data_IF_019378380569
#
_entry.id   IF_019378380569
#
_cell.length_a   1.000
_cell.length_b   1.000
_cell.length_c   1.000
_cell.angle_alpha   90.00
_cell.angle_beta   90.00
_cell.angle_gamma   90.00
#
_symmetry.space_group_name_H-M   'P 1'
#
loop_
_entity.id
_entity.type
_entity.pdbx_description
1 polymer ?
#
# COMPACT_ATOMS: atom_id res chain seq x y z
N UNK A 1 -2.72 6.98 14.47
CA UNK A 1 -3.05 6.70 13.06
C UNK A 1 -2.62 4.93 12.91
N UNK A 2 -1.88 3.81 13.18
CA UNK A 2 -2.23 2.30 13.24
C UNK A 2 -3.16 1.77 13.69
N UNK A 3 -4.18 2.16 14.80
CA UNK A 3 -5.08 1.68 15.38
C UNK A 3 -6.52 2.05 14.03
N UNK A 4 -6.39 2.56 13.46
CA UNK A 4 -7.58 2.62 12.17
C UNK A 4 -7.09 1.95 11.58
N UNK A 5 -5.49 1.55 10.79
CA UNK A 5 -5.14 0.27 10.03
C UNK A 5 -5.71 -1.50 10.40
N UNK A 6 -5.48 -1.22 12.07
CA UNK A 6 -5.48 -2.38 13.00
C UNK A 6 -7.15 -2.87 12.60
N UNK A 7 -7.89 -1.39 12.81
CA UNK A 7 -9.45 -1.84 12.89
C UNK A 7 -10.03 -2.16 11.09
N UNK A 8 -9.48 -1.66 10.14
CA UNK A 8 -9.66 -2.14 8.99
C UNK A 8 -9.62 -3.05 8.72
N UNK A 9 -8.06 -3.91 9.06
CA UNK A 9 -7.87 -5.14 9.13
C UNK A 9 -8.59 -6.14 9.99
N UNK A 10 -8.96 -5.73 11.00
CA UNK A 10 -10.00 -6.68 11.93
C UNK A 10 -11.70 -6.76 11.38
N UNK A 11 -12.07 -5.88 11.14
CA UNK A 11 -13.52 -5.91 9.80
C UNK A 11 -13.11 -6.59 8.45
N UNK A 12 -11.94 -6.69 8.02
CA UNK A 12 -11.82 -7.70 6.86
C UNK A 12 -11.55 -9.52 6.99
N UNK A 13 -11.21 -9.28 8.35
CA UNK A 13 -10.88 -11.23 8.92
C UNK A 13 -12.69 -11.04 9.19
N UNK A 14 -13.41 -10.16 9.84
CA UNK A 14 -14.76 -10.73 10.01
C UNK A 14 -16.00 -10.72 9.08
N UNK A 15 -15.77 -9.98 7.71
CA UNK A 15 -16.45 -9.68 6.72
C UNK A 15 -16.02 -10.31 5.57
N UNK A 16 -14.98 -10.65 5.21
CA UNK A 16 -13.71 -10.78 3.73
C UNK A 16 -14.20 -9.78 3.13
N UNK A 17 -14.14 -8.59 3.73
CA UNK A 17 -14.32 -7.36 2.48
C UNK A 17 -13.59 -5.86 2.98
N UNK A 18 -13.26 -5.20 2.26
CA UNK A 18 -12.69 -3.09 2.69
C UNK A 18 -13.10 -3.11 1.47
N UNK A 19 -13.56 -1.76 1.87
CA UNK A 19 -13.83 -0.77 0.82
C UNK A 19 -12.20 0.46 1.55
N UNK A 20 -11.27 0.28 0.47
CA UNK A 20 -10.19 0.87 0.32
C UNK A 20 -10.15 3.01 -0.21
N UNK A 21 -11.34 2.92 -0.99
CA UNK A 21 -11.67 3.94 -1.97
C UNK A 21 -11.45 5.07 -1.48
N UNK A 22 -11.63 5.48 0.37
CA UNK A 22 -11.63 6.54 1.05
C UNK A 22 -10.55 6.67 1.93
N UNK A 23 -9.53 5.70 2.18
CA UNK A 23 -8.90 5.77 3.12
C UNK A 23 -7.69 6.29 2.58
N UNK A 24 -6.71 7.21 3.35
CA UNK A 24 -5.62 8.03 3.40
C UNK A 24 -4.34 7.37 2.83
N UNK A 25 -3.66 7.59 1.98
CA UNK A 25 -2.75 6.80 1.71
C UNK A 25 -1.68 6.34 3.28
N UNK A 26 -1.45 7.37 3.85
CA UNK A 26 -1.06 7.06 4.99
C UNK A 26 -1.26 5.42 5.96
N UNK A 27 -2.68 5.73 6.30
CA UNK A 27 -3.33 4.58 6.66
C UNK A 27 -3.38 3.39 5.54
N UNK A 28 -3.66 3.54 4.37
CA UNK A 28 -3.13 1.99 3.52
C UNK A 28 -1.66 1.46 3.65
N UNK A 29 -0.57 2.40 3.70
CA UNK A 29 0.43 1.98 3.81
C UNK A 29 0.82 1.28 5.15
N UNK A 30 0.05 2.16 6.54
CA UNK A 30 0.13 1.31 7.96
C UNK A 30 -0.56 -0.13 7.65
N UNK A 31 -1.52 0.05 6.94
CA UNK A 31 -2.67 -1.13 6.65
C UNK A 31 -1.55 -2.57 6.00
N UNK A 32 -0.97 -1.92 4.43
CA UNK A 32 0.19 -2.56 4.28
C UNK A 32 1.30 -3.39 4.75
N UNK A 33 1.57 -2.66 5.90
CA UNK A 33 2.51 -3.26 6.92
C UNK A 33 2.06 -4.39 7.79
N UNK A 34 0.57 -4.10 8.26
CA UNK A 34 -0.51 -5.06 9.06
C UNK A 34 -0.76 -6.02 8.78
N UNK A 35 -0.65 -6.11 7.33
CA UNK A 35 -0.99 -7.37 6.08
C UNK A 35 0.03 -8.26 5.97
N UNK A 36 1.36 -7.51 5.57
CA UNK A 36 2.52 -7.87 5.23
C UNK A 36 2.65 -9.04 6.79
N UNK A 37 3.05 -8.29 8.12
CA UNK A 37 3.39 -8.81 9.03
C UNK A 37 2.16 -9.85 9.47
N UNK A 38 1.40 -9.72 9.15
CA UNK A 38 0.32 -11.02 9.54
C UNK A 38 -0.16 -12.61 8.50
N UNK A 39 0.94 -12.08 7.86
CA UNK A 39 0.87 -12.91 6.17
C UNK A 39 -0.26 -13.24 5.46
N UNK A 40 -1.02 -11.76 5.40
CA UNK A 40 -2.39 -11.56 4.26
C UNK A 40 -1.90 -12.03 3.21
N UNK A 41 -1.34 -12.60 2.14
CA UNK A 41 -0.95 -12.33 1.58
C UNK A 41 -1.97 -12.01 -0.33
N UNK A 42 -3.25 -12.65 -0.23
CA UNK A 42 -3.96 -12.01 -1.09
C UNK A 42 -4.49 -10.73 -0.76
N UNK A 43 -4.82 -10.06 0.14
CA UNK A 43 -4.87 -8.73 0.78
C UNK A 43 -3.67 -7.92 0.34
N UNK A 44 -2.68 -8.35 1.04
CA UNK A 44 -1.44 -7.63 0.32
C UNK A 44 -1.33 -7.32 -1.12
N UNK A 45 -1.34 -8.44 -1.83
CA UNK A 45 -1.46 -7.86 -3.36
C UNK A 45 -2.57 -7.15 -3.90
N UNK A 46 -3.32 -7.10 -3.55
CA UNK A 46 -4.74 -6.32 -3.89
C UNK A 46 -4.50 -5.11 -3.32
N UNK A 47 -3.73 -4.55 -2.25
CA UNK A 47 -3.18 -3.46 -1.76
C UNK A 47 -2.55 -2.90 -2.81
N UNK A 48 -1.37 -3.54 -2.54
CA UNK A 48 -0.54 -3.19 -3.66
C UNK A 48 -0.79 -2.91 -5.18
N UNK A 49 -1.99 -3.57 -5.76
CA UNK A 49 -2.06 -3.14 -6.90
C UNK A 49 -3.15 -1.84 -6.56
N UNK A 50 -4.02 -1.90 -5.72
CA UNK A 50 -4.63 -0.56 -5.58
C UNK A 50 -3.91 0.69 -5.40
N UNK A 51 -2.67 0.91 -4.31
CA UNK A 51 -1.74 1.59 -4.13
C UNK A 51 -0.77 2.19 -5.54
N UNK A 52 -0.27 0.69 -6.71
CA UNK A 52 -0.23 1.16 -7.83
C UNK A 52 -0.83 2.31 -8.70
N UNK A 53 -2.42 2.04 -8.23
CA UNK A 53 -3.38 2.94 -9.06
C UNK A 53 -3.65 4.03 -8.97
N UNK A 54 -3.87 4.35 -7.63
CA UNK A 54 -3.29 6.14 -7.22
C UNK A 54 -2.01 6.33 -6.90
N UNK A 55 -0.74 5.86 -7.95
CA UNK A 55 0.35 6.64 -7.55
C UNK A 55 0.55 8.01 -8.34
N UNK A 56 0.66 9.04 -7.60
CA UNK A 56 0.85 10.10 -7.78
C UNK A 56 2.26 10.83 -7.65
N UNK A 57 2.96 11.83 -8.11
CA UNK A 57 3.86 12.63 -8.04
C UNK A 57 4.50 12.72 -6.37
N UNK A 58 3.28 13.64 -5.30
CA UNK A 58 3.19 13.93 -4.44
C UNK A 58 3.28 12.53 -3.18
N UNK A 59 2.90 11.27 -3.96
CA UNK A 59 2.97 9.87 -2.71
C UNK A 59 3.95 9.10 -3.21
N UNK A 60 4.33 8.84 -4.56
CA UNK A 60 5.21 8.14 -5.25
C UNK A 60 6.22 7.74 -4.23
N UNK A 61 7.32 9.05 -3.91
CA UNK A 61 8.45 8.98 -2.95
C UNK A 61 8.27 7.71 -1.60
N UNK A 62 7.03 8.40 -0.89
CA UNK A 62 6.31 7.49 0.69
C UNK A 62 5.90 6.25 0.00
N UNK A 63 5.51 5.66 -1.17
CA UNK A 63 4.74 4.81 -1.41
C UNK A 63 5.90 3.75 -1.64
N UNK A 64 7.14 4.23 -2.74
CA UNK A 64 8.86 3.56 -2.95
C UNK A 64 9.30 3.23 -1.34
N UNK A 65 9.66 3.80 -0.55
CA UNK A 65 10.11 4.09 0.44
C UNK A 65 9.55 2.90 1.70
N UNK A 66 8.19 2.76 1.54
CA UNK A 66 7.30 1.50 1.99
C UNK A 66 7.45 0.40 1.59
N UNK A 67 7.38 0.25 0.28
CA UNK A 67 8.10 -1.02 -0.48
C UNK A 67 9.23 -1.37 -0.57
N UNK A 68 10.71 -0.22 -0.13
CA UNK A 68 11.55 -1.47 0.18
C UNK A 68 11.56 -1.52 1.55
N UNK A 69 11.06 -1.05 2.22
CA UNK A 69 11.11 -1.16 3.95
C UNK A 69 10.37 -2.74 4.04
N UNK A 70 8.99 -3.14 3.55
CA UNK A 70 8.72 -4.52 3.46
C UNK A 70 9.22 -5.17 2.16
N UNK A 71 10.14 -4.78 1.49
CA UNK A 71 10.55 -5.63 0.17
C UNK A 71 9.45 -5.86 -0.58
N UNK A 72 8.95 -5.16 -0.87
CA UNK A 72 7.94 -5.72 -1.81
C UNK A 72 8.08 -5.47 -3.18
N UNK A 73 8.97 -6.40 -3.87
CA UNK A 73 9.47 -5.99 -5.28
C UNK A 73 8.62 -5.45 -6.06
N UNK A 74 7.47 -5.84 -6.29
CA UNK A 74 6.58 -5.29 -7.63
C UNK A 74 6.15 -4.22 -7.58
N UNK A 75 6.14 -3.79 -5.98
CA UNK A 75 5.26 -2.36 -5.88
C UNK A 75 6.44 -1.42 -6.05
N UNK A 76 8.00 -1.75 -5.10
CA UNK A 76 8.99 -0.89 -5.70
C UNK A 76 9.45 -1.30 -7.05
N UNK A 77 9.43 -1.65 -7.95
CA UNK A 77 10.19 -1.82 -8.95
C UNK A 77 9.15 -0.68 -10.06
N UNK A 78 7.75 -0.98 -9.71
CA UNK A 78 6.87 -0.07 -10.33
C UNK A 78 6.69 1.03 -9.86
N UNK A 79 7.31 1.29 -8.63
CA UNK A 79 7.19 3.07 -8.00
C UNK A 79 8.21 3.77 -8.73
N UNK A 80 9.55 3.17 -8.87
CA UNK A 80 10.91 3.25 -9.13
C UNK A 80 10.59 3.69 -10.81
N UNK A 81 9.48 2.78 -11.76
CA UNK A 81 9.61 3.26 -12.77
C UNK A 81 8.64 4.51 -13.48
N UNK A 82 8.26 4.79 -12.38
CA UNK A 82 7.14 6.03 -12.20
C UNK A 82 8.03 7.42 -12.01
N UNK A 83 8.79 6.93 -10.77
CA UNK A 83 9.74 8.01 -10.53
C UNK A 83 10.49 8.35 -12.10
N UNK A 84 11.75 7.29 -12.64
CA UNK A 84 12.25 7.66 -13.14
C UNK A 84 11.67 8.17 -14.56
N UNK A 85 10.37 8.16 -14.68
CA UNK A 85 9.71 8.35 -15.87
C UNK A 85 9.17 10.00 -15.90
N UNK A 86 9.47 10.32 -15.00
CA UNK A 86 9.10 11.71 -14.28
C UNK A 86 10.26 12.59 -14.00
N UNK A 87 11.49 11.54 -14.10
CA UNK A 87 12.52 12.70 -13.77
C UNK A 87 13.06 13.48 -14.79
N UNK A 88 12.80 13.03 -16.25
CA UNK A 88 13.17 14.17 -17.29
C UNK A 88 12.51 15.65 -17.34
N UNK A 89 11.13 15.51 -16.33
CA UNK A 89 10.52 17.17 -16.25
C UNK A 89 10.58 17.61 -15.51
#
# INVERSE_FOLDING_TARGET
CKSAAFKILLEYIYTAQINLLKEKVEILLDLLGLVHQYGFQQLENSLSIYLKSILSLKNVCTIYDTACLFNLKNLKQHSAQFIDNNADE
#
